data_IF_105770952539
#
_entry.id   IF_105770952539
#
_cell.length_a   1.000
_cell.length_b   1.000
_cell.length_c   1.000
_cell.angle_alpha   90.00
_cell.angle_beta   90.00
_cell.angle_gamma   90.00
#
_symmetry.space_group_name_H-M   'P 1'
#
loop_
_entity.id
_entity.type
_entity.pdbx_description
1 polymer ?
#
# COMPACT_ATOMS: atom_id res chain seq x y z
N UNK A 1 10.67 -5.67 -1.93
CA UNK A 1 10.35 -7.05 -1.90
C UNK A 1 10.73 -8.15 -0.82
N UNK A 2 11.57 -7.93 0.00
CA UNK A 2 11.63 -8.86 0.87
C UNK A 2 10.92 -8.56 1.87
N UNK A 3 10.24 -7.33 2.61
CA UNK A 3 9.03 -7.00 3.23
C UNK A 3 7.99 -8.33 3.19
N UNK A 4 7.07 -7.86 1.83
CA UNK A 4 6.31 -8.21 1.13
C UNK A 4 6.15 -9.99 1.33
N UNK A 5 7.41 -10.30 0.72
CA UNK A 5 7.53 -11.93 0.84
C UNK A 5 7.36 -12.27 2.34
N UNK A 6 7.80 -12.08 3.47
CA UNK A 6 7.31 -11.76 4.66
C UNK A 6 5.77 -11.99 5.35
N UNK A 7 5.08 -11.17 4.79
CA UNK A 7 3.89 -10.62 4.72
C UNK A 7 2.83 -11.27 4.11
N UNK A 8 3.72 -12.11 3.34
CA UNK A 8 2.61 -12.96 2.52
C UNK A 8 2.67 -14.36 2.98
N UNK A 9 3.68 -14.54 4.11
CA UNK A 9 3.92 -15.81 4.60
C UNK A 9 3.14 -16.15 5.99
N UNK A 10 2.72 -14.94 6.63
CA UNK A 10 2.80 -14.70 8.23
C UNK A 10 1.74 -13.69 8.15
N UNK A 11 1.75 -13.13 9.25
CA UNK A 11 1.05 -12.05 9.90
C UNK A 11 1.89 -10.82 9.89
N UNK A 12 1.92 -9.77 9.31
CA UNK A 12 2.53 -8.74 9.09
C UNK A 12 3.16 -8.16 10.57
N UNK A 13 2.26 -8.59 11.47
CA UNK A 13 2.47 -8.04 13.03
C UNK A 13 3.43 -8.66 13.67
N UNK A 14 3.93 -10.12 13.51
CA UNK A 14 4.57 -11.05 13.70
C UNK A 14 5.99 -10.87 12.85
N UNK A 15 6.36 -9.83 12.06
CA UNK A 15 7.73 -9.86 11.71
C UNK A 15 8.70 -8.72 12.65
N UNK A 16 9.39 -9.34 12.60
CA UNK A 16 11.05 -8.51 13.54
C UNK A 16 11.71 -7.88 12.31
N UNK A 17 12.12 -7.02 12.93
CA UNK A 17 13.49 -6.18 12.03
C UNK A 17 14.44 -7.40 11.94
N UNK A 18 14.93 -8.21 13.01
CA UNK A 18 15.89 -9.46 12.48
C UNK A 18 15.61 -9.71 11.19
N UNK A 19 14.40 -10.48 11.22
CA UNK A 19 14.06 -11.40 9.83
C UNK A 19 14.31 -10.40 8.62
N UNK A 20 13.95 -9.27 8.74
CA UNK A 20 14.03 -8.28 8.00
C UNK A 20 15.30 -8.05 7.42
N UNK A 21 16.07 -7.67 8.63
CA UNK A 21 17.66 -6.97 8.01
C UNK A 21 18.33 -8.70 7.99
N UNK A 22 18.17 -9.88 8.09
CA UNK A 22 18.71 -11.25 7.92
C UNK A 22 18.45 -11.38 6.56
N UNK A 23 17.25 -11.25 5.95
CA UNK A 23 16.85 -11.74 4.37
C UNK A 23 17.42 -10.23 3.37
N UNK A 24 17.38 -9.62 4.22
CA UNK A 24 17.70 -7.67 2.61
C UNK A 24 19.08 -7.95 3.18
N UNK A 25 20.40 -8.80 3.69
CA UNK A 25 21.60 -8.73 4.17
C UNK A 25 22.06 -7.62 4.57
N UNK A 26 21.03 -6.86 5.31
CA UNK A 26 21.64 -5.58 6.29
C UNK A 26 21.87 -5.80 7.38
N UNK A 27 22.78 -4.52 8.23
CA UNK A 27 22.99 -4.27 9.37
C UNK A 27 21.39 -3.71 9.96
N UNK A 28 20.85 -4.04 11.27
CA UNK A 28 20.00 -3.51 12.17
C UNK A 28 20.09 -1.93 12.29
N UNK A 29 21.27 -1.78 12.81
CA UNK A 29 21.82 0.01 12.82
C UNK A 29 21.34 0.82 11.62
N UNK A 30 21.48 0.27 10.16
CA UNK A 30 21.54 0.83 8.84
C UNK A 30 19.79 0.11 8.91
N UNK A 31 19.48 -0.21 8.90
CA UNK A 31 17.67 -0.59 9.26
C UNK A 31 16.89 0.98 9.97
N UNK A 32 17.53 0.70 10.68
CA UNK A 32 16.70 1.87 12.16
C UNK A 32 17.35 3.44 11.31
N UNK A 33 18.30 3.65 10.64
CA UNK A 33 18.69 4.88 9.94
C UNK A 33 16.70 5.56 9.08
N UNK A 34 16.50 4.30 8.71
CA UNK A 34 15.81 4.69 7.75
C UNK A 34 13.73 4.23 8.09
N UNK A 35 13.84 3.16 9.11
CA UNK A 35 12.15 2.92 9.51
C UNK A 35 12.48 2.75 11.07
N UNK A 36 11.07 3.10 11.92
CA UNK A 36 11.14 3.17 13.15
C UNK A 36 10.54 0.96 13.49
N UNK A 37 10.76 0.60 12.83
CA UNK A 37 10.22 -1.11 13.03
C UNK A 37 10.13 -1.34 11.94
N UNK A 38 9.13 -2.76 12.58
CA UNK A 38 8.31 -3.28 11.05
C UNK A 38 6.99 -2.56 10.42
N UNK A 39 6.26 -1.62 11.20
CA UNK A 39 5.01 -0.95 10.95
C UNK A 39 5.71 0.28 10.32
N UNK A 40 7.03 0.82 10.38
CA UNK A 40 7.16 2.03 9.97
C UNK A 40 7.47 1.59 8.12
N UNK A 41 7.65 0.63 7.64
CA UNK A 41 7.77 -0.27 6.72
C UNK A 41 6.21 -0.65 5.74
N UNK A 42 5.55 -0.82 6.78
CA UNK A 42 4.09 -1.02 6.50
C UNK A 42 3.64 0.29 5.90
N UNK A 43 3.54 0.94 6.84
CA UNK A 43 3.07 2.87 6.79
C UNK A 43 3.37 3.50 5.14
N UNK A 44 5.21 3.42 4.97
CA UNK A 44 5.91 3.72 3.51
C UNK A 44 4.75 3.38 2.49
N UNK A 45 4.79 2.02 3.00
CA UNK A 45 4.40 0.89 1.49
C UNK A 45 2.56 1.61 1.38
N UNK A 46 1.79 1.42 2.07
CA UNK A 46 0.07 1.90 2.38
C UNK A 46 0.56 3.38 1.95
N UNK A 47 1.48 4.12 2.35
CA UNK A 47 1.47 5.93 1.87
C UNK A 47 1.45 5.98 0.56
N UNK A 48 2.40 5.30 0.21
CA UNK A 48 3.23 5.15 -1.38
C UNK A 48 1.91 5.01 -2.32
N UNK A 49 1.25 3.59 -1.75
CA UNK A 49 0.19 3.38 -2.87
C UNK A 49 -1.39 4.39 -2.79
N UNK A 50 -1.18 5.01 -1.65
CA UNK A 50 -2.04 5.87 -1.40
C UNK A 50 -1.96 7.30 -2.10
N UNK A 51 -1.07 7.71 -1.90
CA UNK A 51 -0.45 8.95 -2.52
C UNK A 51 -0.93 8.74 -4.29
N UNK A 52 -0.31 7.67 -4.76
CA UNK A 52 -0.25 7.28 -6.11
C UNK A 52 -1.66 7.11 -6.66
N UNK A 53 -2.77 6.62 -5.95
CA UNK A 53 -4.07 6.59 -5.86
C UNK A 53 -5.02 7.89 -6.08
N UNK A 54 -4.60 8.88 -4.88
CA UNK A 54 -4.83 10.31 -4.47
C UNK A 54 -4.09 11.00 -6.31
N UNK A 55 -2.89 10.67 -6.77
CA UNK A 55 -2.58 11.53 -7.69
C UNK A 55 -3.16 11.20 -9.07
N UNK A 56 -3.57 9.84 -9.39
CA UNK A 56 -4.75 9.48 -10.34
C UNK A 56 -6.15 10.18 -10.06
N UNK A 57 -6.75 10.22 -8.45
CA UNK A 57 -8.03 10.67 -8.84
C UNK A 57 -8.21 12.50 -8.86
N UNK A 58 -7.02 13.15 -8.65
CA UNK A 58 -6.91 14.23 -8.45
C UNK A 58 -6.54 14.95 -9.91
N UNK A 59 -6.54 14.07 -10.78
CA UNK A 59 -6.46 14.95 -12.18
C UNK A 59 -7.88 14.24 -13.19
N UNK A 60 -8.69 13.32 -12.88
CA UNK A 60 -9.80 12.89 -12.99
C UNK A 60 -10.76 13.97 -13.16
N UNK A 61 -11.85 14.00 -13.86
CA UNK A 61 -13.21 14.86 -13.22
C UNK A 61 -13.83 13.67 -12.12
N UNK A 62 -14.00 13.96 -10.80
CA UNK A 62 -14.21 13.72 -9.71
C UNK A 62 -16.20 13.13 -9.48
N UNK A 63 -16.47 13.95 -10.72
CA UNK A 63 -18.29 13.85 -10.41
C UNK A 63 -18.24 12.67 -11.56
N UNK A 64 -17.52 12.76 -12.60
CA UNK A 64 -17.40 11.43 -13.57
C UNK A 64 -16.97 10.17 -13.78
N UNK A 65 -16.31 10.38 -12.49
CA UNK A 65 -15.74 8.60 -11.37
C UNK A 65 -17.39 8.36 -11.05
N UNK A 66 -18.11 9.06 -10.38
CA UNK A 66 -18.74 8.84 -9.59
C UNK A 66 -20.38 8.61 -10.88
N UNK A 67 -19.97 9.28 -11.71
CA UNK A 67 -21.40 8.65 -12.94
C UNK A 67 -21.21 7.79 -13.58
N UNK A 68 -19.82 7.44 -13.43
CA UNK A 68 -18.88 6.16 -14.12
C UNK A 68 -17.89 5.18 -13.24
N UNK A 69 -18.88 4.43 -12.70
CA UNK A 69 -18.30 3.54 -11.64
C UNK A 69 -17.11 2.84 -12.14
N UNK A 70 -16.86 2.57 -13.90
CA UNK A 70 -15.58 1.80 -14.33
C UNK A 70 -14.73 2.31 -14.20
N UNK A 71 -14.74 4.13 -14.26
CA UNK A 71 -13.34 4.82 -14.22
C UNK A 71 -12.92 4.51 -12.90
N UNK A 72 -13.24 4.22 -11.65
CA UNK A 72 -12.81 3.85 -10.73
C UNK A 72 -11.95 2.49 -10.70
N UNK A 73 -12.37 1.58 -11.69
CA UNK A 73 -11.81 -0.08 -11.94
C UNK A 73 -10.73 -0.01 -12.49
N UNK A 74 -10.85 0.77 -13.78
CA UNK A 74 -9.49 1.52 -14.45
C UNK A 74 -8.59 2.14 -13.78
N UNK A 75 -8.81 3.10 -12.94
CA UNK A 75 -8.17 3.53 -11.78
C UNK A 75 -7.24 2.54 -11.49
N UNK A 76 -7.85 1.48 -10.51
CA UNK A 76 -7.14 0.70 -9.89
C UNK A 76 -6.45 -0.54 -10.29
N UNK A 77 -7.30 -0.68 -11.92
CA UNK A 77 -6.37 -1.42 -12.38
C UNK A 77 -5.00 -1.03 -13.34
N UNK A 78 -4.99 0.34 -13.65
CA UNK A 78 -3.43 1.02 -13.73
C UNK A 78 -2.70 0.68 -12.59
N UNK A 79 -2.93 1.13 -11.49
CA UNK A 79 -2.02 0.95 -10.37
C UNK A 79 -1.64 -0.66 -9.99
N UNK A 80 -2.75 -1.61 -9.92
CA UNK A 80 -2.28 -2.70 -9.77
C UNK A 80 -1.32 -3.55 -11.07
N UNK A 81 -1.54 -2.99 -12.27
CA UNK A 81 -0.45 -3.31 -13.44
C UNK A 81 1.21 -2.66 -13.05
N UNK A 82 0.84 -2.21 -12.60
CA UNK A 82 2.33 -1.12 -12.31
C UNK A 82 3.30 -2.44 -11.80
N UNK A 83 3.11 -3.44 -10.68
CA UNK A 83 3.90 -4.10 -10.14
C UNK A 83 2.78 -5.53 -9.52
N UNK A 84 2.10 -5.65 -10.87
CA UNK A 84 1.48 -6.90 -10.59
C UNK A 84 1.75 -8.33 -9.23
N UNK A 85 3.15 -8.10 -9.07
CA UNK A 85 3.55 -9.29 -8.30
C UNK A 85 3.37 -8.72 -6.70
N UNK A 86 3.94 -7.32 -6.61
CA UNK A 86 3.62 -6.78 -5.64
C UNK A 86 2.56 -6.91 -4.67
N UNK A 87 1.36 -6.23 -6.09
CA UNK A 87 -0.39 -6.70 -5.51
C UNK A 87 -0.45 -7.80 -4.91
N UNK A 88 -0.08 -9.00 -6.04
CA UNK A 88 -0.58 -10.31 -5.64
C UNK A 88 -0.23 -10.37 -3.98
N UNK A 89 1.61 -10.35 -4.14
CA UNK A 89 1.58 -10.28 -2.36
C UNK A 89 0.99 -9.44 -1.52
N UNK A 90 1.07 -8.96 -1.65
CA UNK A 90 -0.24 -7.41 -0.52
C UNK A 90 -1.74 -8.06 -0.16
N UNK A 91 -2.12 -8.10 -1.93
CA UNK A 91 -3.49 -9.25 -1.39
C UNK A 91 -3.70 -10.57 -0.40
N UNK A 92 -2.55 -10.73 -0.72
CA UNK A 92 -2.26 -12.30 -0.08
C UNK A 92 -1.71 -12.12 1.47
N UNK A 93 -1.88 -10.84 2.14
CA UNK A 93 -1.15 -10.19 3.18
C UNK A 93 -1.84 -9.37 3.70
N UNK A 94 -1.85 -9.90 5.60
CA UNK A 94 -2.80 -9.12 6.42
C UNK A 94 -2.45 -7.50 6.19
N UNK A 95 -2.39 -7.42 5.17
CA UNK A 95 -2.04 -5.98 5.38
C UNK A 95 -3.12 -4.68 4.72
N UNK A 96 -3.67 -6.10 3.74
CA UNK A 96 -4.96 -5.59 2.47
C UNK A 96 -5.81 -5.31 3.57
N UNK A 97 -5.98 -5.20 4.86
CA UNK A 97 -7.14 -4.81 5.30
C UNK A 97 -6.82 -3.16 5.91
N UNK A 98 -5.73 -3.10 6.29
CA UNK A 98 -5.18 -1.65 6.37
C UNK A 98 -4.96 -0.55 5.61
N UNK A 99 -4.65 -1.26 3.92
CA UNK A 99 -4.86 -0.70 3.22
C UNK A 99 -5.74 -0.22 2.32
N UNK A 100 -7.03 -0.89 2.73
CA UNK A 100 -8.68 -1.11 2.11
C UNK A 100 -9.09 0.48 3.18
N UNK A 101 -8.80 0.16 4.47
CA UNK A 101 -9.10 1.66 5.47
C UNK A 101 -8.75 2.82 5.02
N UNK A 102 -7.34 2.77 4.86
CA UNK A 102 -6.97 4.23 3.76
C UNK A 102 -7.51 4.08 2.78
N UNK A 103 -7.62 3.63 1.66
CA UNK A 103 -8.87 3.88 0.32
C UNK A 103 -10.11 4.40 0.55
N UNK A 104 -10.25 3.57 1.56
CA UNK A 104 -11.72 4.44 2.12
C UNK A 104 -12.19 5.23 2.92
N UNK A 105 -11.01 5.67 3.32
CA UNK A 105 -11.21 6.99 4.05
C UNK A 105 -10.68 8.79 3.02
N UNK A 106 -9.87 7.73 2.02
CA UNK A 106 -9.44 8.84 0.59
C UNK A 106 -10.64 9.24 0.05
N UNK A 107 -11.52 8.10 -0.08
CA UNK A 107 -12.81 8.51 -1.19
C UNK A 107 -13.41 8.85 -0.56
N UNK A 108 -13.60 8.98 0.99
CA UNK A 108 -14.45 9.83 1.44
C UNK A 108 -14.14 11.09 1.51
N UNK A 109 -12.97 11.78 2.24
CA UNK A 109 -12.58 12.49 2.38
C UNK A 109 -12.85 13.10 0.73
N UNK A 110 -12.65 12.33 -0.61
CA UNK A 110 -12.57 13.23 -1.81
C UNK A 110 -14.54 13.03 -1.86
N UNK A 111 -14.96 12.54 -1.73
CA UNK A 111 -16.46 12.29 -1.68
C UNK A 111 -17.14 14.09 -1.00
N UNK A 112 -16.69 13.81 -0.23
CA UNK A 112 -17.18 15.07 1.30
C UNK A 112 -16.41 16.48 1.00
N UNK A 113 -15.72 16.26 -0.38
CA UNK A 113 -15.27 17.77 -0.79
C UNK A 113 -16.05 18.41 -1.94
N UNK A 114 -17.31 17.91 -2.74
CA UNK A 114 -18.14 17.97 -2.99
C UNK A 114 -19.46 18.87 -2.98
#
# INVERSE_FOLDING_TARGET
MTFMTLAAKKNSNEITVTEISDIADINRKTFYVYYKGANGIINEIEDDIIKEFVCIINKQDIIKIILEPNLMFNIFTEIINKDINFFTLLINSSLIDTMFEKIKNVIREVLSSL
#
